data_IF_785631070445
#
_entry.id   IF_785631070445
#
_cell.length_a   1.000
_cell.length_b   1.000
_cell.length_c   1.000
_cell.angle_alpha   90.00
_cell.angle_beta   90.00
_cell.angle_gamma   90.00
#
_symmetry.space_group_name_H-M   'P 1'
#
loop_
_entity.id
_entity.type
_entity.pdbx_description
1 polymer ?
#
# COMPACT_ATOMS: atom_id res chain seq x y z
N UNK A 1 2.37 -5.16 28.60
CA UNK A 1 2.95 -6.32 27.45
C UNK A 1 1.96 -5.18 26.10
N UNK A 2 3.53 -4.61 25.75
CA UNK A 2 3.17 -4.17 24.68
C UNK A 2 2.78 -4.81 23.11
N UNK A 3 1.77 -4.97 22.80
CA UNK A 3 1.90 -5.24 21.35
C UNK A 3 2.17 -4.59 20.33
N UNK A 4 3.79 -5.16 19.81
CA UNK A 4 4.29 -4.48 18.89
C UNK A 4 3.55 -3.85 17.74
N UNK A 5 2.93 -2.61 17.77
CA UNK A 5 3.22 -1.77 16.51
C UNK A 5 4.37 -2.14 15.66
N UNK A 6 4.33 -2.57 14.98
CA UNK A 6 5.86 -2.68 13.60
C UNK A 6 5.50 -1.27 13.12
N UNK A 7 6.43 -0.62 12.90
CA UNK A 7 6.53 0.95 11.92
C UNK A 7 7.46 -0.42 10.56
N UNK A 8 6.66 0.36 9.68
CA UNK A 8 7.01 -0.67 8.53
C UNK A 8 7.12 0.71 7.34
N UNK A 9 8.07 0.67 6.59
CA UNK A 9 8.06 1.48 5.71
C UNK A 9 7.66 1.20 3.98
N UNK A 10 7.39 2.07 3.85
CA UNK A 10 5.77 1.75 2.13
C UNK A 10 6.68 0.89 1.39
N UNK A 11 7.93 1.44 1.18
CA UNK A 11 8.67 0.66 0.38
C UNK A 11 9.01 -0.73 0.68
N UNK A 12 8.48 -1.81 1.69
CA UNK A 12 8.78 -2.98 2.11
C UNK A 12 7.21 -3.64 2.13
N UNK A 13 6.48 -2.56 1.30
CA UNK A 13 5.07 -3.25 1.41
C UNK A 13 4.39 -3.20 -0.45
N UNK A 14 3.81 -4.24 -0.54
CA UNK A 14 3.51 -4.62 -1.89
C UNK A 14 2.22 -4.01 -2.71
N UNK A 15 2.29 -2.96 -3.64
CA UNK A 15 1.47 -2.56 -4.70
C UNK A 15 0.83 -3.39 -5.12
N UNK A 16 -0.93 -3.91 -4.44
CA UNK A 16 -1.56 -4.57 -5.36
C UNK A 16 -2.39 -3.37 -6.18
N UNK A 17 -2.57 -3.76 -7.65
CA UNK A 17 -2.99 -2.85 -8.69
C UNK A 17 -4.48 -3.20 -8.82
N UNK A 18 -4.94 -4.43 -8.77
CA UNK A 18 -6.64 -5.18 -8.58
C UNK A 18 -7.34 -4.28 -7.53
N UNK A 19 -6.42 -4.47 -6.41
CA UNK A 19 -7.18 -3.89 -4.75
C UNK A 19 -7.06 -2.67 -4.73
N UNK A 20 -6.04 -1.52 -5.56
CA UNK A 20 -5.64 -0.16 -5.57
C UNK A 20 -5.01 0.30 -3.70
N UNK A 21 -4.70 -1.02 -3.24
CA UNK A 21 -4.00 -0.85 -2.02
C UNK A 21 -2.38 -1.69 -2.01
N UNK A 22 -1.88 -1.14 -0.96
CA UNK A 22 -0.84 -1.33 -0.40
C UNK A 22 -0.96 -2.69 0.26
N UNK A 23 -0.36 -3.22 0.10
CA UNK A 23 -0.42 -4.93 0.92
C UNK A 23 0.72 -5.49 1.87
N UNK A 24 0.82 -5.83 2.95
CA UNK A 24 2.15 -6.21 3.63
C UNK A 24 1.72 -7.85 4.54
N UNK A 25 2.42 -8.54 4.51
CA UNK A 25 2.65 -9.91 5.23
C UNK A 25 2.54 -9.70 6.47
N UNK A 26 0.82 -10.38 7.02
CA UNK A 26 0.87 -10.48 8.49
C UNK A 26 1.47 -11.49 9.17
N UNK A 27 1.50 -11.80 10.07
CA UNK A 27 2.06 -13.10 10.44
C UNK A 27 1.37 -13.92 11.30
N UNK A 28 -0.56 -13.57 10.94
CA UNK A 28 -1.35 -14.19 11.58
C UNK A 28 -1.77 -15.14 10.30
N UNK A 29 -1.00 -14.70 8.66
CA UNK A 29 -1.29 -15.53 7.59
C UNK A 29 -2.16 -14.83 6.68
N UNK A 30 -2.79 -13.52 7.24
CA UNK A 30 -3.10 -12.73 6.37
C UNK A 30 -2.56 -11.78 5.42
N UNK A 31 -2.86 -10.59 4.88
CA UNK A 31 -2.20 -9.67 4.53
C UNK A 31 -2.70 -8.13 5.18
N UNK A 32 -2.45 -7.57 5.43
CA UNK A 32 -2.15 -5.86 5.76
C UNK A 32 -2.72 -5.28 4.60
N UNK A 33 -3.50 -4.44 5.05
CA UNK A 33 -3.71 -3.63 3.42
C UNK A 33 -4.47 -1.92 3.53
N UNK A 34 -3.73 -1.10 3.28
CA UNK A 34 -4.01 0.86 3.62
C UNK A 34 -4.05 1.44 1.90
N UNK A 35 -5.15 1.88 2.11
CA UNK A 35 -5.13 2.35 0.89
C UNK A 35 -4.59 4.15 0.61
N UNK A 36 -4.03 3.95 -0.73
CA UNK A 36 -3.10 5.41 -0.99
C UNK A 36 -4.09 6.89 -0.44
N UNK A 37 -5.59 6.68 -0.89
CA UNK A 37 -6.36 7.81 0.17
C UNK A 37 -5.84 7.77 1.34
N UNK A 38 -6.15 6.71 1.98
CA UNK A 38 -5.97 7.32 3.52
C UNK A 38 -4.54 7.61 4.06
N UNK A 39 -3.62 6.81 3.44
CA UNK A 39 -2.25 7.92 3.39
C UNK A 39 -2.02 8.65 3.36
N UNK A 40 -3.20 9.98 2.25
CA UNK A 40 -2.85 11.21 1.58
C UNK A 40 -3.89 12.11 2.90
N UNK A 41 -4.76 10.91 3.11
CA UNK A 41 -5.28 11.90 4.39
C UNK A 41 -4.21 11.92 5.75
N UNK A 42 -3.31 11.37 5.91
CA UNK A 42 -2.55 11.26 7.00
C UNK A 42 -2.83 9.96 7.54
N UNK A 43 -3.71 9.13 7.29
CA UNK A 43 -3.94 7.54 8.08
C UNK A 43 -3.11 6.91 7.57
N UNK A 44 -2.23 6.25 7.91
CA UNK A 44 -0.74 5.39 7.87
C UNK A 44 -1.43 4.02 8.45
N UNK A 45 -2.53 3.93 9.28
CA UNK A 45 -2.68 2.69 9.73
C UNK A 45 -3.54 1.60 8.81
N UNK A 46 -2.52 0.70 8.95
CA UNK A 46 -2.70 -0.31 8.10
C UNK A 46 -3.73 -1.80 9.06
N UNK A 47 -4.43 -1.90 8.47
CA UNK A 47 -5.58 -2.86 9.01
C UNK A 47 -5.65 -4.08 8.05
N UNK A 48 -5.35 -5.18 8.97
CA UNK A 48 -5.56 -6.84 8.77
C UNK A 48 -6.87 -7.54 9.28
N UNK A 49 -7.70 -8.11 8.30
CA UNK A 49 -9.46 -8.59 8.65
C UNK A 49 -9.39 -9.86 9.32
N UNK A 50 -8.02 -10.25 9.94
CA UNK A 50 -8.43 -11.68 10.09
C UNK A 50 -7.72 -11.53 12.19
N UNK A 51 -7.00 -10.48 11.53
CA UNK A 51 -6.19 -10.47 13.35
C UNK A 51 -6.58 -9.27 14.35
N UNK A 52 -7.29 -8.33 14.30
CA UNK A 52 -7.50 -6.88 14.52
C UNK A 52 -6.21 -6.07 14.58
N UNK A 53 -4.79 -6.82 14.59
CA UNK A 53 -3.51 -6.19 14.82
C UNK A 53 -3.56 -4.63 13.50
N UNK A 54 -2.76 -3.78 13.85
CA UNK A 54 -2.99 -2.58 12.94
C UNK A 54 -1.30 -2.06 13.42
N UNK A 55 -0.56 -1.78 11.67
CA UNK A 55 0.69 -1.43 11.62
C UNK A 55 0.50 -0.54 11.12
N UNK A 56 1.72 0.92 11.55
CA UNK A 56 1.86 1.96 11.24
C UNK A 56 2.93 1.80 10.04
N UNK A 57 2.18 2.77 8.99
CA UNK A 57 2.72 2.39 7.57
C UNK A 57 3.82 3.77 7.68
N UNK A 58 5.19 4.16 7.42
CA UNK A 58 5.72 5.17 7.43
C UNK A 58 6.34 5.59 5.82
N UNK A 59 5.71 6.44 5.30
CA UNK A 59 5.95 6.76 3.85
C UNK A 59 6.14 7.86 3.52
N UNK A 60 6.93 8.56 2.48
CA UNK A 60 7.07 9.90 2.41
C UNK A 60 5.89 10.09 0.71
N UNK A 61 5.59 11.41 0.94
CA UNK A 61 4.33 11.70 -0.26
C UNK A 61 4.79 11.90 -1.31
N UNK A 62 6.06 11.67 -1.36
CA UNK A 62 6.67 11.56 -3.02
C UNK A 62 6.76 10.47 -3.64
N UNK A 63 6.93 9.48 -2.75
CA UNK A 63 6.93 7.67 -2.77
C UNK A 63 5.82 7.42 -3.20
N UNK A 64 4.81 7.69 -2.28
CA UNK A 64 3.30 7.30 -2.63
C UNK A 64 3.05 7.85 -3.98
N UNK A 65 3.35 8.71 -4.99
CA UNK A 65 2.78 9.39 -6.02
C UNK A 65 3.89 8.15 -7.29
N UNK A 66 5.07 7.51 -6.71
CA UNK A 66 5.62 6.73 -7.52
C UNK A 66 5.62 5.72 -7.40
N UNK A 67 4.99 5.03 -6.27
CA UNK A 67 5.13 3.42 -6.14
C UNK A 67 3.55 3.09 -6.34
N UNK A 68 2.25 3.93 -6.62
CA UNK A 68 1.62 3.63 -6.86
C UNK A 68 1.54 4.54 -8.53
N UNK A 69 1.54 3.42 -9.59
CA UNK A 69 1.14 3.49 -10.70
C UNK A 69 0.10 4.10 -11.04
N UNK A 70 -0.39 5.66 -10.69
CA UNK A 70 -1.26 6.23 -11.27
C UNK A 70 -1.79 5.49 -12.78
N UNK A 71 -2.61 5.32 -12.47
CA UNK A 71 -3.60 3.94 -13.54
C UNK A 71 -3.65 5.18 -15.07
N UNK A 72 -2.40 5.65 -15.49
CA UNK A 72 -1.78 6.45 -16.78
C UNK A 72 -2.30 6.01 -18.13
N UNK A 73 -3.89 5.50 -17.98
CA UNK A 73 -4.25 5.68 -19.18
C UNK A 73 -4.28 7.56 -19.34
N UNK A 74 -3.11 7.50 -20.12
CA UNK A 74 -2.81 8.74 -20.33
C UNK A 74 -4.06 9.43 -20.89
N UNK A 75 -3.94 11.04 -21.08
CA UNK A 75 -5.39 11.45 -21.87
C UNK A 75 -6.08 11.28 -23.13
N UNK A 76 -5.36 9.93 -23.36
CA UNK A 76 -5.52 9.64 -24.95
C UNK A 76 -6.07 7.84 -24.87
N UNK A 77 -5.34 7.45 -23.97
CA UNK A 77 -5.71 6.05 -23.45
C UNK A 77 -5.22 4.63 -24.36
N UNK A 78 -3.73 4.62 -24.62
CA UNK A 78 -2.99 3.57 -24.76
C UNK A 78 -1.89 2.79 -23.51
N UNK A 79 -2.28 1.35 -23.77
CA UNK A 79 -1.16 0.78 -23.34
C UNK A 79 -0.23 0.79 -24.21
N UNK A 80 1.00 1.03 -23.87
CA UNK A 80 2.55 0.77 -23.87
C UNK A 80 2.79 -0.37 -23.48
N UNK A 81 2.73 -1.10 -24.97
CA UNK A 81 3.36 -2.47 -25.14
C UNK A 81 4.80 -2.73 -24.30
N UNK A 82 5.51 -3.24 -23.74
CA UNK A 82 6.94 -3.58 -24.14
C UNK A 82 7.52 -4.76 -24.98
N UNK A 83 8.03 -4.79 -26.11
CA UNK A 83 7.84 -5.94 -27.21
C UNK A 83 8.65 -7.08 -26.74
N UNK A 84 8.39 -7.79 -27.17
CA UNK A 84 9.74 -8.68 -27.40
C UNK A 84 8.99 -9.95 -28.67
#
# INVERSE_FOLDING_TARGET
MGGAYDEIDLEDMDWNSELGAFTYQCPCGDLFQITPEELRAGEEVGHCPSCSLVITVVYDPDELKELIPAGNRDESGRWVEAEE
#
